data_IF_044652037927
#
_entry.id   IF_044652037927
#
_cell.length_a   1.000
_cell.length_b   1.000
_cell.length_c   1.000
_cell.angle_alpha   90.00
_cell.angle_beta   90.00
_cell.angle_gamma   90.00
#
_symmetry.space_group_name_H-M   'P 1'
#
loop_
_entity.id
_entity.type
_entity.pdbx_description
1 polymer ?
#
# COMPACT_ATOMS: atom_id res chain seq x y z
N UNK A 1 -20.73 -3.84 -9.42
CA UNK A 1 -22.01 -2.96 -8.59
C UNK A 1 -20.67 -2.48 -7.18
N UNK A 2 -20.47 -1.00 -7.02
CA UNK A 2 -19.76 -0.36 -6.06
C UNK A 2 -20.61 -0.64 -5.29
N UNK A 3 -20.31 -1.23 -3.84
CA UNK A 3 -20.52 -1.09 -2.61
C UNK A 3 -20.10 -0.59 -1.44
N UNK A 4 -20.95 0.14 -0.78
CA UNK A 4 -20.46 1.09 0.71
C UNK A 4 -20.62 0.11 1.88
N UNK A 5 -19.60 -0.17 2.65
CA UNK A 5 -19.49 -0.75 3.60
C UNK A 5 -19.76 0.29 4.71
N UNK A 6 -21.08 -0.76 5.73
CA UNK A 6 -20.88 0.26 7.13
C UNK A 6 -20.35 -1.02 8.54
N UNK A 7 -20.08 -0.57 9.46
CA UNK A 7 -19.38 -0.74 10.46
C UNK A 7 -21.14 -1.53 11.31
N UNK A 8 -21.42 -2.59 11.26
CA UNK A 8 -22.59 -3.70 12.40
C UNK A 8 -23.00 -2.60 13.63
N UNK A 9 -22.03 -2.36 14.21
CA UNK A 9 -22.15 -1.41 15.45
C UNK A 9 -22.66 -0.37 15.24
N UNK A 10 -22.32 0.26 14.07
CA UNK A 10 -23.00 1.67 14.09
C UNK A 10 -24.66 1.51 13.62
N UNK A 11 -24.51 -0.01 12.52
CA UNK A 11 -26.26 0.32 12.25
C UNK A 11 -26.89 -0.42 13.55
N UNK A 12 -26.26 -0.89 14.67
CA UNK A 12 -26.98 -1.57 15.55
C UNK A 12 -27.31 -0.20 16.40
N UNK A 13 -26.17 0.57 16.84
CA UNK A 13 -26.29 1.52 18.33
C UNK A 13 -26.67 2.69 17.86
N UNK A 14 -26.76 3.25 16.47
CA UNK A 14 -26.46 4.68 16.29
C UNK A 14 -27.48 5.14 15.55
N UNK A 15 -28.00 3.79 14.13
CA UNK A 15 -29.23 4.12 12.90
C UNK A 15 -30.09 4.47 13.78
N UNK A 16 -30.31 3.41 14.66
CA UNK A 16 -31.82 3.40 15.54
C UNK A 16 -32.26 4.46 16.36
N UNK A 17 -31.51 5.40 16.42
CA UNK A 17 -31.71 6.30 17.34
C UNK A 17 -31.77 7.62 16.18
N UNK A 18 -31.50 7.47 15.28
CA UNK A 18 -31.32 8.82 14.10
C UNK A 18 -33.35 8.69 13.85
N UNK A 19 -33.29 9.74 13.40
CA UNK A 19 -34.73 10.13 12.37
C UNK A 19 -33.94 9.16 11.54
N UNK A 20 -35.53 8.49 10.63
CA UNK A 20 -34.95 8.24 8.98
C UNK A 20 -34.47 9.11 8.60
N UNK A 21 -35.08 10.41 8.14
CA UNK A 21 -34.26 11.64 7.28
C UNK A 21 -32.80 11.96 7.64
N UNK A 22 -32.50 11.57 8.57
CA UNK A 22 -31.18 12.00 8.79
C UNK A 22 -30.16 10.29 8.65
N UNK A 23 -30.82 9.20 9.10
CA UNK A 23 -29.50 8.43 8.59
C UNK A 23 -29.96 8.12 6.97
N UNK A 24 -31.06 9.06 6.03
CA UNK A 24 -30.26 9.01 4.60
C UNK A 24 -29.52 10.08 4.35
N UNK A 25 -29.66 11.35 4.98
CA UNK A 25 -28.22 12.39 5.07
C UNK A 25 -27.08 11.48 5.41
N UNK A 26 -27.32 10.67 6.53
CA UNK A 26 -25.94 10.39 6.18
C UNK A 26 -24.92 9.16 5.80
N UNK A 27 -25.96 8.54 4.81
CA UNK A 27 -26.25 7.52 4.11
C UNK A 27 -25.83 8.12 2.62
N UNK A 28 -25.58 9.46 2.27
CA UNK A 28 -25.35 10.12 1.33
C UNK A 28 -24.69 10.91 1.23
N UNK A 29 -24.42 11.43 2.07
CA UNK A 29 -22.93 11.96 2.58
C UNK A 29 -21.72 11.03 2.84
N UNK A 30 -22.04 9.95 3.53
CA UNK A 30 -20.76 8.96 3.99
C UNK A 30 -20.60 8.72 2.05
N UNK A 31 -21.37 8.41 1.25
CA UNK A 31 -20.95 7.62 -0.47
C UNK A 31 -20.07 8.60 -0.60
N UNK A 32 -19.72 9.94 -0.40
CA UNK A 32 -18.87 10.68 -0.84
C UNK A 32 -17.33 10.68 -0.13
N UNK A 33 -17.66 10.95 0.94
CA UNK A 33 -16.64 10.54 2.20
C UNK A 33 -16.23 8.96 2.11
N UNK A 34 -16.54 8.51 1.93
CA UNK A 34 -15.59 6.66 1.47
C UNK A 34 -15.08 6.95 0.53
N UNK A 35 -15.46 8.01 -0.56
CA UNK A 35 -14.11 7.72 -1.69
C UNK A 35 -13.64 8.72 -2.06
N UNK A 36 -13.59 9.98 -0.62
CA UNK A 36 -12.79 11.27 -0.28
C UNK A 36 -12.68 12.05 -1.80
N UNK A 37 -14.26 11.46 -2.00
CA UNK A 37 -15.18 13.14 -2.90
C UNK A 37 -15.24 14.19 -1.90
N UNK A 38 -15.77 15.64 -2.55
CA UNK A 38 -16.23 16.62 -1.54
C UNK A 38 -17.83 16.35 -2.02
N UNK A 39 -17.80 16.29 -0.30
CA UNK A 39 -19.39 16.04 0.16
C UNK A 39 -19.97 17.19 -0.73
N UNK A 40 -21.51 17.32 -1.31
CA UNK A 40 -22.14 18.11 -1.64
C UNK A 40 -22.55 19.02 -0.28
N UNK A 41 -22.68 20.01 -0.90
CA UNK A 41 -23.67 21.53 0.14
C UNK A 41 -25.24 20.98 0.56
N UNK A 42 -25.78 21.87 2.02
CA UNK A 42 -26.48 21.40 2.28
C UNK A 42 -27.94 21.74 1.37
N UNK A 43 -27.81 22.37 0.02
CA UNK A 43 -28.98 22.80 -0.94
C UNK A 43 -29.08 21.30 -1.48
N UNK A 44 -27.32 21.10 -1.86
CA UNK A 44 -27.47 19.85 -3.34
C UNK A 44 -28.32 19.03 -2.56
N UNK A 45 -27.74 18.22 -0.98
CA UNK A 45 -28.23 17.51 -0.55
C UNK A 45 -29.97 17.06 -0.36
N UNK A 46 -30.62 18.43 -0.04
CA UNK A 46 -32.01 18.42 0.07
C UNK A 46 -32.36 18.24 -1.13
N UNK A 47 -32.31 19.17 -2.39
CA UNK A 47 -32.57 18.53 -3.50
C UNK A 47 -32.45 17.30 -4.00
N UNK A 48 -31.59 16.40 -3.83
CA UNK A 48 -30.86 15.08 -4.36
C UNK A 48 -31.98 14.14 -3.06
N UNK A 49 -32.23 14.67 -2.23
CA UNK A 49 -33.09 13.64 -1.26
C UNK A 49 -34.41 13.86 -1.21
N UNK A 50 -34.68 14.57 -1.49
CA UNK A 50 -36.23 15.75 -1.81
C UNK A 50 -36.50 15.83 -0.54
N UNK A 51 -35.55 16.04 0.44
CA UNK A 51 -35.49 17.01 2.60
C UNK A 51 -35.81 18.34 1.96
N UNK A 52 -36.28 19.12 3.09
CA UNK A 52 -36.05 20.31 3.11
C UNK A 52 -34.82 20.97 4.03
N UNK A 53 -34.13 21.66 3.34
CA UNK A 53 -32.64 22.37 3.66
C UNK A 53 -33.01 22.54 5.10
N UNK A 54 -33.40 22.73 5.70
CA UNK A 54 -33.27 22.88 7.42
C UNK A 54 -33.34 21.47 8.18
N UNK A 55 -34.03 20.21 7.32
CA UNK A 55 -33.65 18.64 7.73
C UNK A 55 -32.92 18.26 7.32
N UNK A 56 -31.58 19.00 6.76
CA UNK A 56 -30.36 18.49 5.87
C UNK A 56 -29.14 19.00 7.26
N UNK A 57 -29.77 20.34 7.41
CA UNK A 57 -28.83 21.03 8.44
C UNK A 57 -29.26 20.52 10.18
N UNK A 58 -30.42 20.13 10.07
CA UNK A 58 -30.49 19.64 11.36
C UNK A 58 -30.20 18.31 11.49
N UNK A 59 -29.79 17.20 10.12
CA UNK A 59 -28.91 15.84 10.17
C UNK A 59 -27.47 16.48 10.58
N UNK A 60 -27.07 17.23 9.65
CA UNK A 60 -25.72 17.75 9.96
C UNK A 60 -25.46 17.49 11.40
N UNK A 61 -25.67 18.78 12.45
CA UNK A 61 -25.96 18.94 13.37
C UNK A 61 -26.00 18.41 13.89
N UNK A 62 -26.90 17.01 14.14
CA UNK A 62 -27.11 15.97 15.09
C UNK A 62 -26.05 14.70 15.03
N UNK A 63 -25.52 14.58 13.56
CA UNK A 63 -24.36 13.47 13.16
C UNK A 63 -23.26 14.26 13.66
N UNK A 64 -22.64 15.51 13.62
CA UNK A 64 -21.86 16.25 14.40
C UNK A 64 -21.87 16.25 15.47
N UNK A 65 -22.99 16.65 16.24
CA UNK A 65 -22.99 15.84 17.98
C UNK A 65 -22.75 14.90 18.24
N UNK A 66 -22.62 13.75 17.93
CA UNK A 66 -22.31 12.29 17.90
C UNK A 66 -20.26 12.47 17.22
N UNK A 67 -20.05 12.93 16.78
CA UNK A 67 -18.98 13.00 16.53
C UNK A 67 -18.63 12.79 14.94
N UNK A 68 -19.68 12.18 14.09
CA UNK A 68 -20.06 12.77 12.54
C UNK A 68 -19.63 13.79 11.92
N UNK A 69 -18.78 13.92 11.61
CA UNK A 69 -18.60 15.27 10.57
C UNK A 69 -18.57 15.35 9.18
N UNK A 70 -19.82 15.47 8.77
CA UNK A 70 -20.93 15.59 7.37
C UNK A 70 -19.93 16.88 6.88
N UNK A 71 -19.78 17.82 7.03
CA UNK A 71 -19.39 19.23 5.96
C UNK A 71 -18.28 20.02 6.70
N UNK A 72 -17.48 19.73 7.15
CA UNK A 72 -16.48 20.43 7.48
C UNK A 72 -15.86 20.69 5.58
N UNK A 73 -15.16 22.27 5.93
CA UNK A 73 -13.98 22.53 4.51
C UNK A 73 -13.05 22.16 4.51
N UNK A 74 -12.58 22.26 5.81
CA UNK A 74 -11.42 21.09 6.53
C UNK A 74 -12.05 19.56 6.11
N UNK A 75 -12.05 18.96 5.16
CA UNK A 75 -12.44 17.38 5.44
C UNK A 75 -11.61 16.91 6.99
N UNK A 76 -10.96 16.91 7.89
CA UNK A 76 -10.17 16.18 9.13
C UNK A 76 -10.72 14.69 8.18
N UNK A 77 -9.59 14.34 8.11
CA UNK A 77 -9.51 12.66 7.62
C UNK A 77 -9.50 11.99 8.73
N UNK A 78 -10.70 12.03 9.19
CA UNK A 78 -10.90 11.45 10.22
C UNK A 78 -12.67 11.01 10.29
N UNK A 79 -13.11 10.49 9.83
CA UNK A 79 -14.41 9.70 9.15
C UNK A 79 -14.06 8.72 10.23
N UNK A 80 -15.29 8.52 11.21
CA UNK A 80 -15.51 7.50 12.24
C UNK A 80 -14.60 7.38 13.60
N UNK A 81 -13.39 8.04 13.86
CA UNK A 81 -12.91 8.21 15.05
C UNK A 81 -14.04 8.67 15.91
N UNK A 82 -14.41 10.03 15.93
CA UNK A 82 -14.75 10.73 17.17
C UNK A 82 -16.25 9.91 17.45
N UNK A 83 -16.99 9.03 17.17
CA UNK A 83 -17.76 8.12 17.70
C UNK A 83 -17.41 7.55 19.44
N UNK A 84 -16.24 7.60 19.53
CA UNK A 84 -15.52 6.90 20.75
C UNK A 84 -15.26 8.29 21.68
N UNK A 85 -16.25 8.12 22.74
CA UNK A 85 -15.95 9.80 23.49
C UNK A 85 -14.19 9.20 24.12
N UNK A 86 -13.82 10.31 24.66
CA UNK A 86 -12.42 9.69 25.31
C UNK A 86 -12.97 8.56 26.92
N UNK A 87 -14.23 8.88 27.78
CA UNK A 87 -14.59 8.31 28.47
C UNK A 87 -15.14 6.97 28.16
N UNK A 88 -15.49 6.67 27.17
CA UNK A 88 -15.52 4.87 26.44
C UNK A 88 -14.20 4.13 26.13
N UNK A 89 -13.36 5.31 25.63
CA UNK A 89 -12.02 4.57 25.63
C UNK A 89 -11.28 4.13 26.71
N UNK A 90 -11.69 5.13 27.34
CA UNK A 90 -10.64 5.32 29.21
C UNK A 90 -11.71 3.85 29.40
N UNK A 91 -12.58 3.63 29.83
CA UNK A 91 -13.21 2.80 30.55
C UNK A 91 -12.85 1.35 29.55
N UNK A 92 -13.11 1.81 28.16
CA UNK A 92 -12.45 0.28 27.71
C UNK A 92 -11.06 -0.10 28.06
N UNK A 93 -10.47 0.45 28.05
CA UNK A 93 -9.13 0.49 28.45
C UNK A 93 -8.58 -0.01 29.50
N UNK A 94 -9.63 0.16 30.65
CA UNK A 94 -9.69 -0.39 31.85
C UNK A 94 -10.17 -1.66 32.34
N UNK A 95 -10.64 -2.38 30.98
CA UNK A 95 -11.31 -3.58 30.95
C UNK A 95 -11.15 -4.79 30.23
N UNK A 96 -10.66 -4.19 29.39
CA UNK A 96 -9.91 -4.76 28.19
C UNK A 96 -8.30 -4.66 28.32
N UNK A 97 -7.84 -6.44 29.03
CA UNK A 97 -6.30 -6.19 28.80
C UNK A 97 -5.77 -6.59 27.59
N UNK A 98 -6.24 -6.41 26.28
CA UNK A 98 -5.68 -6.49 24.70
C UNK A 98 -5.40 -5.37 24.29
N UNK A 99 -6.54 -4.27 24.76
CA UNK A 99 -6.11 -3.20 24.30
C UNK A 99 -5.64 -2.39 25.29
N UNK A 100 -5.22 -2.57 26.52
CA UNK A 100 -3.90 -2.16 27.64
C UNK A 100 -2.66 -2.11 26.88
N UNK A 101 -2.47 -3.97 26.39
CA UNK A 101 -1.65 -4.30 25.83
C UNK A 101 -1.05 -3.38 24.93
N UNK A 102 -2.02 -3.88 23.69
CA UNK A 102 -1.50 -2.82 22.50
C UNK A 102 -1.22 -1.29 22.69
N UNK A 103 -1.73 -0.81 23.78
CA UNK A 103 -1.27 0.53 24.03
C UNK A 103 0.40 0.83 24.93
N UNK A 104 0.23 -0.13 25.80
CA UNK A 104 1.82 -0.25 26.14
C UNK A 104 2.95 -0.57 25.15
N UNK A 105 2.48 -1.43 24.61
CA UNK A 105 3.56 -1.95 23.32
C UNK A 105 3.51 -0.87 22.21
N UNK A 106 2.46 -0.45 21.97
CA UNK A 106 2.68 1.14 20.80
C UNK A 106 3.66 1.61 21.50
N UNK A 107 3.44 2.46 22.78
CA UNK A 107 4.30 3.31 23.35
C UNK A 107 5.70 2.46 23.22
N UNK A 108 6.09 1.80 23.57
CA UNK A 108 7.28 1.05 23.61
C UNK A 108 7.86 0.90 22.56
N UNK A 109 7.32 0.24 21.70
CA UNK A 109 7.84 0.54 20.16
C UNK A 109 8.59 2.01 19.71
N UNK A 110 6.94 2.89 19.76
CA UNK A 110 6.92 4.10 18.96
C UNK A 110 7.91 5.20 19.54
N UNK A 111 8.45 4.94 21.38
CA UNK A 111 9.30 5.50 22.19
C UNK A 111 9.11 6.61 22.44
N UNK A 112 7.40 6.80 22.27
CA UNK A 112 6.83 8.18 22.73
C UNK A 112 5.34 7.81 23.70
N UNK A 113 5.37 8.61 24.67
CA UNK A 113 4.02 9.03 25.09
C UNK A 113 2.78 8.89 24.09
N UNK A 114 2.09 8.17 24.25
CA UNK A 114 0.72 8.12 23.02
C UNK A 114 0.09 9.71 23.76
N UNK A 115 -0.26 10.45 22.38
CA UNK A 115 -1.35 11.18 22.30
C UNK A 115 -2.66 11.28 22.71
N UNK A 116 -3.78 11.87 23.54
CA UNK A 116 -5.10 11.10 22.84
C UNK A 116 -6.11 11.21 21.69
N UNK A 117 -5.40 11.61 20.83
CA UNK A 117 -5.07 11.38 19.25
C UNK A 117 -4.95 10.03 18.99
N UNK A 118 -3.56 9.57 19.36
CA UNK A 118 -2.73 8.43 19.38
C UNK A 118 -3.53 6.98 19.50
N UNK A 119 -3.80 7.34 20.65
CA UNK A 119 -5.28 6.80 21.67
C UNK A 119 -6.00 6.03 20.92
N UNK A 120 -6.83 7.34 20.43
CA UNK A 120 -8.28 7.36 20.07
C UNK A 120 -8.02 6.39 18.49
N UNK A 121 -6.96 6.76 17.93
CA UNK A 121 -6.37 6.12 16.67
C UNK A 121 -6.20 4.79 16.81
N UNK A 122 -5.26 4.71 17.79
CA UNK A 122 -5.12 2.96 18.26
C UNK A 122 -6.66 2.06 18.65
N UNK A 123 -7.48 2.75 19.49
CA UNK A 123 -8.79 2.42 19.55
C UNK A 123 -9.55 1.94 18.45
N UNK A 124 -9.86 3.27 17.49
CA UNK A 124 -10.30 2.91 16.14
C UNK A 124 -10.17 1.74 15.18
N UNK A 125 -8.48 1.39 15.30
CA UNK A 125 -8.18 0.72 14.64
C UNK A 125 -8.37 -0.54 15.10
N UNK A 126 -8.68 -1.15 16.32
CA UNK A 126 -8.80 -2.06 16.96
C UNK A 126 -10.67 -2.44 17.11
N UNK A 127 -11.40 -1.55 17.32
CA UNK A 127 -12.72 -1.96 17.94
C UNK A 127 -13.29 -1.20 16.23
N UNK A 128 -13.11 -0.30 15.74
CA UNK A 128 -13.80 -0.56 14.63
C UNK A 128 -13.19 -1.40 13.48
N UNK A 129 -12.08 -1.04 13.10
CA UNK A 129 -11.10 -2.19 11.85
C UNK A 129 -11.68 -3.28 12.49
N UNK A 130 -12.10 -3.97 13.61
CA UNK A 130 -11.65 -5.11 13.65
C UNK A 130 -10.34 -5.95 14.27
N UNK A 131 -9.40 -5.11 13.42
CA UNK A 131 -7.99 -6.09 13.48
C UNK A 131 -7.13 -6.42 15.36
N UNK A 132 -6.57 -7.20 15.45
CA UNK A 132 -6.14 -7.87 16.55
C UNK A 132 -5.18 -6.62 16.64
N UNK A 133 -4.73 -6.92 17.68
CA UNK A 133 -3.93 -6.55 18.73
C UNK A 133 -1.75 -6.40 18.20
N UNK A 134 -1.88 -7.45 17.92
CA UNK A 134 -0.56 -8.36 16.91
C UNK A 134 -0.68 -7.90 15.70
N UNK A 135 -1.98 -7.69 15.16
CA UNK A 135 -1.79 -6.91 13.28
C UNK A 135 -1.37 -6.00 13.64
N UNK A 136 -2.37 -4.93 14.90
CA UNK A 136 -1.89 -3.79 15.07
C UNK A 136 -0.17 -3.25 15.23
N UNK A 137 0.45 -4.13 15.82
CA UNK A 137 1.92 -4.16 16.07
C UNK A 137 2.58 -4.25 15.01
N UNK A 138 2.13 -5.75 14.31
CA UNK A 138 2.84 -5.47 12.89
C UNK A 138 2.69 -4.31 11.85
N UNK A 139 1.48 -3.85 12.01
CA UNK A 139 1.48 -2.34 11.05
C UNK A 139 2.99 -1.30 11.83
N UNK A 140 2.50 -0.79 13.17
CA UNK A 140 3.18 -0.32 13.49
C UNK A 140 4.73 -0.53 13.59
N UNK A 141 5.30 -1.58 13.50
CA UNK A 141 6.98 -2.20 13.51
C UNK A 141 7.30 -2.52 11.62
N UNK A 142 6.01 -2.53 10.88
CA UNK A 142 6.58 -2.19 9.55
C UNK A 142 6.90 -1.01 9.39
N UNK A 143 5.94 -0.15 9.69
CA UNK A 143 6.01 1.43 9.67
C UNK A 143 7.45 2.16 10.07
N UNK A 144 7.43 1.94 11.22
CA UNK A 144 9.52 1.67 11.63
C UNK A 144 10.32 1.63 11.08
N UNK A 145 9.75 -0.07 10.61
CA UNK A 145 11.19 -0.74 9.62
C UNK A 145 11.57 0.34 8.39
N UNK A 146 10.16 0.72 7.50
CA UNK A 146 10.25 1.79 6.47
C UNK A 146 10.30 3.48 6.88
N UNK A 147 11.02 3.65 8.27
CA UNK A 147 11.24 5.23 8.87
C UNK A 147 9.62 5.86 8.20
N UNK A 148 8.70 5.39 8.46
CA UNK A 148 7.36 6.66 8.29
C UNK A 148 6.71 6.12 9.32
N UNK A 149 6.84 5.53 10.71
CA UNK A 149 5.82 5.54 11.98
C UNK A 149 5.16 6.78 12.15
N UNK A 150 4.54 7.68 11.51
CA UNK A 150 3.55 8.73 11.92
C UNK A 150 2.15 8.11 12.19
N UNK A 151 1.31 8.14 13.07
CA UNK A 151 -0.08 7.55 13.29
C UNK A 151 -0.64 7.57 12.14
N UNK A 152 -0.78 8.70 11.22
CA UNK A 152 -1.81 9.05 10.06
C UNK A 152 -1.13 7.78 9.30
N UNK A 153 0.12 7.43 8.93
CA UNK A 153 0.80 6.27 8.65
C UNK A 153 0.12 5.20 8.57
N UNK A 154 0.30 4.78 10.07
CA UNK A 154 -0.02 3.29 10.36
C UNK A 154 -1.75 3.93 10.40
N UNK A 155 -2.33 4.53 10.31
CA UNK A 155 -3.88 4.75 10.38
C UNK A 155 -4.19 3.99 8.80
N UNK A 156 -3.24 4.60 7.85
CA UNK A 156 -3.46 4.03 6.37
C UNK A 156 -3.30 3.25 6.24
N UNK A 157 -2.13 2.68 6.77
CA UNK A 157 -2.02 0.60 6.41
C UNK A 157 -2.75 -0.07 6.94
N UNK A 158 -3.26 0.50 7.96
CA UNK A 158 -4.38 -0.06 8.72
C UNK A 158 -5.77 -0.01 7.99
N UNK A 159 -6.24 1.07 7.18
CA UNK A 159 -7.52 0.71 6.51
C UNK A 159 -6.92 -0.45 5.20
N UNK A 160 -5.73 -0.30 4.83
CA UNK A 160 -5.56 -0.89 3.39
C UNK A 160 -5.53 -1.92 3.46
N UNK A 161 -4.94 -2.72 5.46
CA UNK A 161 -4.65 -4.14 5.51
C UNK A 161 -6.35 -4.68 5.76
N UNK A 162 -6.91 -3.64 6.14
CA UNK A 162 -8.19 -3.99 6.91
C UNK A 162 -9.33 -4.60 5.65
N UNK A 163 -9.35 -3.52 4.14
CA UNK A 163 -9.76 -3.77 2.99
C UNK A 163 -9.78 -4.98 2.05
N UNK A 164 -8.09 -5.27 2.25
CA UNK A 164 -7.50 -6.47 1.55
C UNK A 164 -7.79 -7.68 2.47
N UNK A 165 -8.78 -8.07 3.73
CA UNK A 165 -8.83 -8.62 4.90
C UNK A 165 -7.72 -9.36 5.58
N UNK A 166 -6.49 -8.26 5.44
CA UNK A 166 -5.42 -9.29 6.06
C UNK A 166 -5.68 -8.74 7.57
N UNK A 167 -6.26 -9.41 8.41
CA UNK A 167 -7.16 -8.85 9.46
C UNK A 167 -6.75 -10.22 10.76
N UNK A 168 -5.29 -10.91 10.59
CA UNK A 168 -4.96 -12.21 11.46
C UNK A 168 -3.39 -12.09 11.20
N UNK A 169 -2.59 -12.42 12.33
CA UNK A 169 -1.15 -12.42 12.37
C UNK A 169 -0.52 -13.03 11.08
N UNK A 170 -0.94 -14.38 11.08
CA UNK A 170 -1.01 -15.42 9.92
C UNK A 170 -0.65 -14.64 8.51
N UNK A 171 -1.91 -13.97 8.32
CA UNK A 171 -2.47 -12.87 6.93
C UNK A 171 -1.49 -12.23 6.64
N UNK A 172 -1.48 -11.01 7.96
CA UNK A 172 -0.34 -10.56 8.15
C UNK A 172 1.32 -10.63 7.80
N UNK A 173 1.88 -11.37 8.46
CA UNK A 173 3.07 -11.88 8.15
C UNK A 173 3.31 -12.65 7.02
N UNK A 174 2.67 -13.12 6.03
CA UNK A 174 2.13 -13.53 4.91
C UNK A 174 2.76 -12.42 4.37
N UNK A 175 1.67 -11.20 4.46
CA UNK A 175 1.42 -9.98 3.45
C UNK A 175 2.86 -9.41 3.68
N UNK A 176 3.69 -9.16 4.69
CA UNK A 176 4.74 -8.85 5.23
C UNK A 176 6.16 -9.67 4.25
N UNK A 177 6.05 -10.44 4.44
CA UNK A 177 6.91 -11.46 3.48
C UNK A 177 6.85 -11.29 1.93
N UNK A 178 5.47 -10.86 1.22
CA UNK A 178 5.17 -10.54 -0.06
C UNK A 178 5.75 -9.25 -0.33
N UNK A 179 5.66 -8.42 0.60
CA UNK A 179 6.35 -7.15 0.59
C UNK A 179 7.86 -6.98 0.84
N UNK A 180 8.33 -7.34 1.43
CA UNK A 180 10.01 -7.76 1.86
C UNK A 180 10.39 -8.47 0.42
N UNK A 181 9.57 -9.49 -0.44
CA UNK A 181 10.07 -10.01 -1.75
C UNK A 181 10.07 -9.03 -2.54
N UNK A 182 9.00 -8.30 -2.57
CA UNK A 182 8.77 -6.84 -3.49
C UNK A 182 9.88 -6.21 -3.40
N UNK A 183 10.19 -5.66 -2.61
CA UNK A 183 11.52 -4.79 -2.38
C UNK A 183 13.11 -5.12 -2.50
N UNK A 184 13.08 -6.38 -2.92
CA UNK A 184 14.15 -6.95 -2.87
C UNK A 184 14.77 -6.86 -4.42
N UNK A 185 15.90 -6.58 -4.67
CA UNK A 185 17.02 -6.32 -5.58
C UNK A 185 16.52 -7.77 -6.58
N UNK A 186 16.43 -8.97 -6.09
CA UNK A 186 15.89 -9.65 -6.61
C UNK A 186 14.74 -10.12 -7.60
N UNK A 187 14.00 -9.50 -7.10
CA UNK A 187 12.85 -8.99 -7.18
C UNK A 187 12.59 -7.88 -8.67
N UNK A 188 13.02 -6.86 -8.52
CA UNK A 188 13.61 -5.76 -9.24
C UNK A 188 14.15 -6.65 -10.68
N UNK A 189 15.17 -7.40 -10.43
CA UNK A 189 15.87 -8.41 -11.75
C UNK A 189 14.46 -9.13 -12.20
N UNK A 190 13.78 -9.77 -11.33
CA UNK A 190 12.88 -10.49 -11.95
C UNK A 190 11.81 -9.92 -13.10
N UNK A 191 11.77 -8.66 -12.43
CA UNK A 191 10.62 -7.71 -13.47
C UNK A 191 11.20 -7.29 -14.39
N UNK A 192 12.79 -7.02 -14.27
CA UNK A 192 13.29 -6.29 -15.44
C UNK A 192 13.80 -7.07 -16.39
N UNK A 193 14.12 -8.46 -16.12
CA UNK A 193 14.28 -9.66 -17.68
C UNK A 193 12.58 -10.28 -17.34
N UNK A 194 11.47 -10.27 -16.92
CA UNK A 194 10.64 -10.49 -17.50
C UNK A 194 10.30 -12.42 -16.56
N UNK A 195 11.07 -12.60 -15.56
CA UNK A 195 11.38 -13.92 -14.89
C UNK A 195 9.98 -14.36 -14.15
N UNK A 196 9.26 -14.88 -14.59
CA UNK A 196 8.17 -15.30 -13.03
C UNK A 196 7.89 -16.56 -12.62
N UNK A 197 8.23 -17.80 -13.19
CA UNK A 197 7.81 -19.24 -12.47
C UNK A 197 9.32 -19.71 -11.96
N UNK A 198 10.22 -19.06 -12.04
CA UNK A 198 11.36 -20.16 -11.26
C UNK A 198 12.38 -19.19 -10.43
N UNK A 199 12.96 -19.56 -9.34
CA UNK A 199 13.20 -18.83 -8.46
C UNK A 199 15.29 -18.53 -9.18
N UNK A 200 15.87 -17.84 -8.58
CA UNK A 200 17.18 -17.87 -9.19
C UNK A 200 18.01 -19.05 -7.82
N UNK A 201 19.13 -19.77 -8.59
CA UNK A 201 19.88 -20.59 -7.83
C UNK A 201 20.47 -19.59 -6.75
N UNK A 202 21.13 -20.94 -5.91
CA UNK A 202 22.25 -19.67 -4.62
C UNK A 202 23.44 -19.29 -5.18
N UNK A 203 23.59 -19.98 -6.42
CA UNK A 203 24.94 -18.76 -7.42
C UNK A 203 24.10 -18.16 -7.86
N UNK A 204 23.04 -17.89 -8.32
CA UNK A 204 22.77 -16.64 -9.28
C UNK A 204 22.22 -15.49 -8.18
N UNK A 205 21.86 -16.15 -6.86
CA UNK A 205 21.43 -15.12 -5.64
C UNK A 205 23.12 -14.26 -5.32
N UNK A 206 24.24 -14.91 -5.34
CA UNK A 206 25.33 -14.33 -5.26
C UNK A 206 25.83 -13.21 -6.00
N UNK A 207 25.34 -13.65 -7.67
CA UNK A 207 25.66 -12.58 -8.75
C UNK A 207 24.94 -11.24 -8.42
N UNK A 208 23.79 -11.57 -7.90
CA UNK A 208 23.33 -10.44 -7.80
C UNK A 208 23.23 -9.47 -6.58
N UNK A 209 23.62 -10.22 -6.13
CA UNK A 209 23.87 -9.27 -4.69
C UNK A 209 25.25 -8.30 -4.60
N UNK A 210 26.17 -8.69 -6.18
CA UNK A 210 27.88 -8.33 -5.90
C UNK A 210 27.17 -7.11 -7.31
N UNK A 211 25.78 -7.58 -7.72
CA UNK A 211 25.29 -6.18 -8.73
C UNK A 211 24.77 -5.50 -7.77
N UNK A 212 23.93 -5.57 -6.50
CA UNK A 212 23.42 -4.29 -6.31
C UNK A 212 24.38 -3.86 -4.61
N UNK A 213 26.18 -4.25 -5.10
CA UNK A 213 26.55 -4.18 -3.71
C UNK A 213 27.80 -3.31 -4.79
N UNK A 214 28.26 -4.08 -5.38
CA UNK A 214 29.68 -3.72 -6.14
C UNK A 214 29.91 -3.07 -7.44
N UNK A 215 28.89 -3.80 -8.25
CA UNK A 215 29.17 -3.50 -9.77
C UNK A 215 28.64 -2.55 -10.11
N UNK A 216 27.16 -2.29 -9.36
CA UNK A 216 25.93 -1.11 -9.08
C UNK A 216 25.24 -0.68 -10.59
N UNK A 217 25.42 -1.96 -11.71
CA UNK A 217 24.55 -1.33 -13.42
C UNK A 217 23.23 -1.06 -13.22
N UNK A 218 23.20 0.46 -14.12
CA UNK A 218 22.24 0.89 -14.37
C UNK A 218 21.01 -0.07 -14.96
N UNK A 219 19.54 0.01 -14.65
CA UNK A 219 18.85 -1.23 -15.77
C UNK A 219 18.93 -1.00 -16.92
N UNK A 220 19.26 0.09 -17.84
CA UNK A 220 19.51 0.06 -19.31
C UNK A 220 21.29 -1.05 -19.20
N UNK A 221 21.81 -0.85 -18.69
CA UNK A 221 22.93 -1.63 -18.68
C UNK A 221 22.51 -3.25 -18.54
N UNK A 222 21.91 -3.60 -17.59
CA UNK A 222 21.61 -4.60 -17.40
C UNK A 222 20.55 -5.30 -18.09
N UNK A 223 19.19 -4.06 -18.90
CA UNK A 223 18.61 -4.75 -20.39
C UNK A 223 19.56 -4.66 -21.56
N UNK A 224 20.54 -4.22 -21.63
CA UNK A 224 21.41 -4.36 -22.99
C UNK A 224 22.34 -5.31 -22.65
N UNK A 225 22.41 -6.02 -21.00
CA UNK A 225 23.30 -7.70 -20.84
C UNK A 225 22.61 -8.71 -21.10
N UNK A 226 21.02 -8.05 -20.79
CA UNK A 226 20.21 -9.43 -21.16
C UNK A 226 20.04 -9.39 -22.56
N UNK A 227 19.80 -8.39 -23.37
CA UNK A 227 19.26 -8.52 -24.60
C UNK A 227 20.70 -9.00 -25.71
N UNK A 228 21.72 -8.96 -25.11
CA UNK A 228 23.01 -9.45 -25.92
C UNK A 228 23.23 -11.00 -25.46
N UNK A 229 22.80 -11.12 -24.15
CA UNK A 229 22.56 -12.72 -23.26
C UNK A 229 21.54 -13.36 -24.24
N UNK A 230 20.17 -12.82 -24.83
CA UNK A 230 19.41 -13.68 -25.35
C UNK A 230 20.06 -13.73 -26.82
N UNK A 231 20.12 -13.29 -27.47
CA UNK A 231 20.56 -12.80 -28.67
C UNK A 231 21.82 -13.72 -29.29
N UNK A 232 22.63 -14.40 -27.99
CA UNK A 232 24.14 -15.19 -28.39
C UNK A 232 23.40 -16.62 -27.89
N UNK A 233 22.99 -16.56 -26.64
CA UNK A 233 22.22 -18.13 -25.73
C UNK A 233 21.30 -18.33 -26.16
N UNK A 234 20.07 -17.34 -26.61
CA UNK A 234 19.31 -18.44 -27.08
C UNK A 234 18.49 -18.25 -25.69
N UNK A 235 19.09 -18.74 -24.45
CA UNK A 235 18.25 -18.51 -23.20
C UNK A 235 18.49 -17.55 -22.09
N UNK A 236 17.97 -16.98 -21.11
CA UNK A 236 18.37 -16.12 -19.83
C UNK A 236 19.67 -17.36 -19.23
N UNK A 237 21.07 -16.20 -19.16
CA UNK A 237 22.06 -17.30 -18.60
C UNK A 237 22.73 -15.87 -17.71
N UNK A 238 22.25 -16.36 -16.09
CA UNK A 238 22.42 -14.78 -15.44
C UNK A 238 24.28 -15.02 -15.10
N UNK A 239 25.02 -16.02 -15.23
CA UNK A 239 26.54 -16.30 -15.41
C UNK A 239 27.11 -15.32 -16.47
N UNK A 240 26.65 -15.60 -17.41
CA UNK A 240 26.67 -14.92 -18.73
C UNK A 240 26.57 -13.24 -18.71
N UNK A 241 25.50 -13.14 -18.61
CA UNK A 241 25.08 -11.58 -18.15
C UNK A 241 26.05 -10.59 -16.98
N UNK A 242 26.60 -11.65 -16.17
CA UNK A 242 27.66 -10.86 -15.16
C UNK A 242 28.99 -10.85 -15.76
N UNK A 243 29.63 -11.67 -16.65
CA UNK A 243 30.41 -11.49 -17.09
C UNK A 243 30.69 -10.73 -18.65
N UNK A 244 29.61 -10.10 -18.97
CA UNK A 244 29.11 -8.59 -19.59
C UNK A 244 29.43 -7.71 -18.86
N UNK A 245 29.12 -7.28 -17.65
CA UNK A 245 28.89 -6.14 -16.61
C UNK A 245 30.02 -6.32 -16.29
N UNK A 246 30.82 -7.39 -15.49
CA UNK A 246 32.29 -6.96 -15.58
C UNK A 246 33.08 -6.75 -16.02
N UNK A 247 32.87 -7.20 -17.38
CA UNK A 247 34.05 -6.69 -18.38
C UNK A 247 33.72 -5.38 -18.44
N UNK A 248 32.44 -4.48 -18.64
CA UNK A 248 32.21 -3.36 -18.66
C UNK A 248 32.44 -2.43 -17.70
N UNK A 249 32.36 -2.89 -16.83
CA UNK A 249 32.61 -2.15 -15.06
C UNK A 249 34.22 -2.01 -15.50
N UNK A 250 35.09 -2.84 -15.33
CA UNK A 250 36.64 -3.14 -16.09
C UNK A 250 37.03 -2.53 -16.97
N UNK A 251 35.75 -1.83 -17.95
CA UNK A 251 36.35 -0.77 -19.28
C UNK A 251 35.91 0.45 -18.68
N UNK A 252 35.44 0.85 -17.43
CA UNK A 252 34.45 1.93 -17.21
C UNK A 252 33.53 2.39 -17.63
N UNK A 253 32.77 1.34 -18.45
CA UNK A 253 31.70 1.81 -19.54
C UNK A 253 30.25 1.44 -18.37
N UNK A 254 29.93 3.31 -17.71
CA UNK A 254 28.44 3.47 -16.74
C UNK A 254 27.28 3.52 -18.05
N UNK A 255 27.81 3.82 -19.27
CA UNK A 255 26.12 4.35 -19.71
C UNK A 255 26.01 3.40 -21.11
N UNK A 256 24.55 3.20 -21.49
CA UNK A 256 24.51 2.21 -22.83
C UNK A 256 24.73 3.27 -24.27
N UNK A 257 25.30 4.24 -24.27
CA UNK A 257 26.06 4.80 -25.26
C UNK A 257 27.52 4.53 -25.61
N UNK A 258 28.30 4.15 -23.96
CA UNK A 258 29.89 3.84 -24.25
C UNK A 258 29.65 2.53 -24.47
N UNK A 259 28.69 1.12 -25.23
CA UNK A 259 28.52 0.16 -25.33
C UNK A 259 29.55 0.27 -26.58
N UNK A 260 30.17 -0.80 -27.08
CA UNK A 260 31.10 -0.36 -28.43
C UNK A 260 30.04 -1.48 -29.40
N UNK A 261 30.29 -0.73 -30.10
CA UNK A 261 28.80 -1.28 -31.38
C UNK A 261 28.93 -2.59 -31.88
N UNK A 262 30.35 -3.30 -31.91
CA UNK A 262 30.24 -4.84 -32.00
C UNK A 262 29.99 -5.58 -31.09
N UNK A 263 29.92 -4.66 -29.91
CA UNK A 263 28.84 -5.58 -28.92
C UNK A 263 27.57 -5.24 -28.46
N UNK A 264 27.18 -4.51 -29.70
CA UNK A 264 25.62 -3.81 -29.55
C UNK A 264 24.64 -5.48 -30.35
N UNK A 265 23.58 -5.71 -29.84
CA UNK A 265 23.04 -6.97 -30.57
C UNK A 265 22.99 -6.26 -32.11
N UNK A 266 22.51 -6.54 -33.20
CA UNK A 266 21.87 -5.69 -34.28
C UNK A 266 20.54 -6.39 -34.60
N UNK A 267 19.98 -7.28 -33.95
CA UNK A 267 19.07 -8.40 -33.93
C UNK A 267 17.42 -7.90 -33.02
N UNK A 268 16.24 -8.02 -33.32
CA UNK A 268 15.17 -7.57 -32.85
C UNK A 268 15.74 -9.13 -32.08
N UNK A 269 15.70 -8.99 -30.45
CA UNK A 269 15.81 -9.95 -29.38
C UNK A 269 14.06 -10.73 -29.33
N UNK A 270 14.33 -12.19 -29.81
CA UNK A 270 13.35 -13.29 -29.81
C UNK A 270 12.52 -13.23 -28.54
N UNK A 271 11.96 -12.26 -27.74
CA UNK A 271 11.03 -12.05 -26.55
C UNK A 271 10.19 -12.97 -26.68
N UNK A 272 9.22 -12.63 -28.13
CA UNK A 272 7.69 -13.56 -27.82
C UNK A 272 8.01 -14.97 -28.16
N UNK A 273 8.99 -15.32 -28.51
CA UNK A 273 9.20 -16.72 -28.74
C UNK A 273 9.44 -17.38 -27.64
N UNK A 274 9.67 -17.41 -26.62
CA UNK A 274 10.22 -17.91 -24.68
C UNK A 274 9.75 -17.77 -24.02
N UNK A 275 8.81 -19.13 -23.43
CA UNK A 275 8.03 -19.56 -22.59
C UNK A 275 8.42 -19.16 -21.32
N UNK A 276 9.52 -18.91 -20.82
CA UNK A 276 10.54 -18.39 -19.55
C UNK A 276 10.22 -17.16 -19.38
N UNK A 277 9.75 -15.79 -20.12
CA UNK A 277 10.54 -14.97 -20.26
C UNK A 277 8.93 -14.60 -20.51
N UNK A 278 7.81 -13.63 -19.65
CA UNK A 278 6.48 -13.44 -19.88
C UNK A 278 6.72 -11.42 -19.84
N UNK A 279 6.87 -10.96 -20.68
CA UNK A 279 6.78 -9.30 -21.11
C UNK A 279 5.43 -9.33 -22.14
N UNK A 280 4.67 -8.82 -21.64
CA UNK A 280 2.97 -8.27 -22.35
C UNK A 280 3.65 -7.36 -24.27
N UNK A 281 3.11 -7.08 -25.26
CA UNK A 281 3.41 -6.48 -26.31
C UNK A 281 3.78 -4.79 -25.83
N UNK A 282 3.54 -4.37 -24.91
CA UNK A 282 3.93 -3.16 -24.61
C UNK A 282 5.18 -2.90 -23.92
N UNK A 283 5.04 -4.01 -22.65
CA UNK A 283 6.61 -4.11 -21.84
C UNK A 283 7.58 -4.21 -23.13
N UNK A 284 7.49 -5.32 -23.88
CA UNK A 284 8.65 -4.96 -24.93
C UNK A 284 8.59 -4.06 -25.51
N UNK A 285 7.66 -3.19 -26.06
CA UNK A 285 7.64 -1.61 -26.86
C UNK A 285 8.42 -0.89 -25.55
N UNK A 286 8.33 -0.96 -24.58
CA UNK A 286 8.41 0.04 -23.43
C UNK A 286 10.26 -0.27 -23.30
N UNK A 287 10.71 -1.61 -23.43
CA UNK A 287 12.22 -2.27 -22.94
C UNK A 287 12.61 -1.88 -24.35
N UNK A 288 12.13 -2.12 -25.78
CA UNK A 288 12.93 -1.22 -26.77
C UNK A 288 12.89 -0.18 -27.14
N UNK A 289 12.33 0.95 -26.27
CA UNK A 289 12.57 2.04 -26.66
C UNK A 289 13.85 2.60 -25.21
N UNK A 290 13.39 1.96 -24.41
CA UNK A 290 14.88 1.89 -23.47
C UNK A 290 16.19 1.64 -23.96
N UNK A 291 16.21 0.77 -24.34
CA UNK A 291 17.31 -0.18 -25.25
C UNK A 291 17.99 0.84 -26.50
N UNK A 292 16.79 2.35 -26.61
CA UNK A 292 17.69 2.97 -27.58
C UNK A 292 17.47 1.87 -29.21
N UNK A 293 16.55 1.14 -29.10
CA UNK A 293 15.99 0.98 -30.26
C UNK A 293 14.12 1.31 -30.71
#
# INVERSE_FOLDING_TARGET
MDNISLPVKFIDEYLPKAEPAYVVVYLYAYRFISRNEVVPDTRQIASALNLKERQVEAAMDYWNRYGFNLGGRNVIKTLHKSIYTPSEIAARAQTDKKLKWLYEEAQNSLGKILSSADIQALFWIYDYLGLNPQVIMLIINYAKKIDKASMRYIEKIAMDWADKGVDTVRKAERYLADLDEKSTYQYHIKKLFGIKDRDFTPSEKAILDEWATSIKPTDELLLSAFDININRTGNLNIKYINGILKSWKEKGITTTGQIPLETKSTGTANFDQRGDIDFDAREIEILKKRMGR
#
